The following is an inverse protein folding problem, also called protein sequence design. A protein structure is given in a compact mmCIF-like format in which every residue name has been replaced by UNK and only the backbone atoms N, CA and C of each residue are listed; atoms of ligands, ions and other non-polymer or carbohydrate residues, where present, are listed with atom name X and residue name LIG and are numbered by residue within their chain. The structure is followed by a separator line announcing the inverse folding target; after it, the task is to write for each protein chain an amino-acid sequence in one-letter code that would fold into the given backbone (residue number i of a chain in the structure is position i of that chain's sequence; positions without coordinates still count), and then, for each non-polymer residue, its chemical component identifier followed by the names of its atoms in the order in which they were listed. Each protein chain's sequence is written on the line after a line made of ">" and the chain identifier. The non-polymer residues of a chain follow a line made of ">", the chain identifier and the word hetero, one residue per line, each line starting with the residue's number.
data_IF_223516193823
#
_entry.id   IF_223516193823
#
_cell.length_a   1.000
_cell.length_b   1.000
_cell.length_c   1.000
_cell.angle_alpha   90.00
_cell.angle_beta   90.00
_cell.angle_gamma   90.00
#
_symmetry.space_group_name_H-M   'P 1'
#
loop_
_entity.id
_entity.type
_entity.pdbx_description
1 polymer ?
#
# COMPACT_ATOMS: atom_id res chain seq x y z
N UNK A 1 7.79 15.61 -4.16
CA UNK A 1 7.08 15.38 -5.10
C UNK A 1 6.62 13.81 -4.49
N UNK A 2 5.47 13.59 -3.55
CA UNK A 2 5.23 12.61 -2.50
C UNK A 2 4.97 11.71 -3.48
N UNK A 3 5.26 10.35 -3.03
CA UNK A 3 5.10 9.08 -3.30
C UNK A 3 4.52 8.18 -2.77
N UNK A 4 3.68 7.91 -3.07
CA UNK A 4 2.82 6.16 -2.35
C UNK A 4 3.28 5.33 -2.39
N UNK A 5 3.94 4.40 -1.98
CA UNK A 5 4.26 3.07 -2.11
C UNK A 5 3.19 2.36 -1.70
N UNK A 6 2.20 1.10 -2.89
CA UNK A 6 1.67 0.14 -2.13
C UNK A 6 2.27 -0.96 -2.17
N UNK A 7 2.84 -1.86 -1.15
CA UNK A 7 3.29 -2.86 -1.12
C UNK A 7 1.92 -4.04 -1.47
N UNK A 8 2.44 -5.25 -2.80
CA UNK A 8 1.63 -6.54 -3.76
C UNK A 8 0.59 -6.37 -2.53
N UNK A 9 0.29 -7.08 -0.84
CA UNK A 9 -0.77 -7.01 -0.07
C UNK A 9 -1.50 -6.24 -0.15
N UNK A 10 -1.08 -4.92 -0.46
CA UNK A 10 -2.18 -3.77 0.19
C UNK A 10 -2.56 -3.55 -1.21
N UNK A 11 -2.71 -4.35 -2.17
CA UNK A 11 -3.31 -3.96 -3.09
C UNK A 11 -3.77 -5.26 -3.91
N UNK A 12 -3.40 -6.53 -3.78
CA UNK A 12 -3.74 -7.73 -4.33
C UNK A 12 -4.04 -9.05 -3.51
N UNK A 13 -4.97 -9.31 -3.68
CA UNK A 13 -5.58 -10.94 -2.89
C UNK A 13 -5.11 -12.15 -3.62
N UNK A 14 -4.35 -13.09 -2.55
CA UNK A 14 -4.19 -14.50 -2.95
C UNK A 14 -6.05 -15.20 -3.12
N UNK A 15 -6.31 -15.31 -4.35
CA UNK A 15 -7.87 -16.37 -4.69
C UNK A 15 -6.77 -17.74 -4.82
N UNK A 16 -7.42 -18.47 -3.33
CA UNK A 16 -6.90 -20.22 -3.46
C UNK A 16 -7.74 -20.26 -4.17
N UNK A 17 -7.45 -21.69 -5.36
CA UNK A 17 -7.57 -22.71 -5.99
C UNK A 17 -8.42 -23.40 -5.03
N UNK A 18 -9.73 -23.31 -5.22
CA UNK A 18 -10.70 -24.16 -3.79
C UNK A 18 -10.47 -25.52 -4.29
N UNK A 19 -9.60 -26.24 -5.40
CA UNK A 19 -8.93 -27.41 -5.47
C UNK A 19 -7.89 -27.80 -5.29
N UNK A 20 -7.11 -27.01 -5.21
CA UNK A 20 -5.60 -26.99 -4.58
C UNK A 20 -4.91 -27.79 -6.04
N UNK A 21 -5.53 -27.42 -6.95
CA UNK A 21 -4.77 -28.11 -8.38
C UNK A 21 -3.96 -26.54 -8.97
N UNK A 22 -4.30 -25.40 -8.63
CA UNK A 22 -3.24 -24.68 -9.39
C UNK A 22 -2.70 -23.77 -8.35
N UNK A 23 -1.50 -22.62 -8.26
CA UNK A 23 -1.16 -21.81 -7.35
C UNK A 23 -2.24 -20.98 -7.68
N UNK A 24 -2.01 -19.69 -6.48
CA UNK A 24 -2.89 -19.31 -6.43
C UNK A 24 -3.00 -18.15 -7.15
N UNK A 25 -4.25 -17.49 -7.68
CA UNK A 25 -4.20 -16.33 -8.67
C UNK A 25 -4.11 -15.13 -7.65
N UNK A 26 -3.28 -14.18 -8.42
CA UNK A 26 -3.73 -13.13 -7.87
C UNK A 26 -4.68 -11.92 -8.43
N UNK A 27 -5.57 -11.86 -7.74
CA UNK A 27 -6.65 -10.25 -8.10
C UNK A 27 -6.34 -9.33 -7.39
N UNK A 28 -6.55 -8.17 -8.08
CA UNK A 28 -6.66 -6.43 -7.49
C UNK A 28 -7.57 -6.65 -6.36
N UNK A 29 -8.03 -6.33 -5.19
CA UNK A 29 -8.48 -5.94 -4.19
C UNK A 29 -9.86 -4.70 -4.77
N UNK A 30 -11.06 -4.96 -3.94
CA UNK A 30 -12.02 -4.52 -4.51
C UNK A 30 -11.49 -2.90 -4.24
N UNK A 31 -12.14 -1.72 -5.18
CA UNK A 31 -12.28 -0.72 -5.11
C UNK A 31 -10.73 0.05 -5.07
N UNK A 32 -9.78 -0.93 -5.26
CA UNK A 32 -7.92 -0.51 -5.20
C UNK A 32 -8.19 0.60 -6.15
N UNK A 33 -8.49 0.10 -7.49
CA UNK A 33 -8.20 1.30 -8.69
C UNK A 33 -8.89 2.49 -8.42
N UNK A 34 -10.07 2.64 -7.89
CA UNK A 34 -10.39 4.23 -7.29
C UNK A 34 -9.67 4.42 -6.21
N UNK A 35 -9.25 4.16 -5.38
CA UNK A 35 -8.39 4.89 -4.45
C UNK A 35 -7.44 5.34 -5.23
N UNK A 36 -6.34 4.62 -5.56
CA UNK A 36 -5.33 4.60 -6.61
C UNK A 36 -5.68 5.99 -7.39
N UNK A 37 -6.47 6.31 -7.84
CA UNK A 37 -7.47 7.13 -9.06
C UNK A 37 -6.94 8.26 -7.62
N UNK A 38 -8.12 8.25 -7.16
CA UNK A 38 -8.20 9.56 -6.09
C UNK A 38 -6.57 10.40 -5.67
N UNK A 39 -5.33 9.52 -5.70
CA UNK A 39 -4.19 10.00 -5.15
C UNK A 39 -4.00 10.51 -5.97
N UNK A 40 -3.73 10.37 -7.46
CA UNK A 40 -3.11 10.93 -8.56
C UNK A 40 -3.37 11.95 -9.10
N UNK A 41 -5.58 12.16 -8.70
CA UNK A 41 -5.92 13.26 -8.99
C UNK A 41 -5.80 14.31 -8.37
N UNK A 42 -4.64 14.55 -7.20
CA UNK A 42 -4.53 15.16 -6.61
C UNK A 42 -2.98 15.47 -6.66
N UNK A 43 -2.43 14.95 -7.60
CA UNK A 43 -0.87 14.92 -7.90
C UNK A 43 0.19 14.23 -7.19
N UNK A 44 -0.46 12.89 -6.36
CA UNK A 44 0.36 11.96 -5.79
C UNK A 44 0.70 11.18 -7.07
N UNK A 45 2.09 10.89 -6.67
CA UNK A 45 2.67 9.75 -7.71
C UNK A 45 2.27 8.49 -6.97
N UNK A 46 2.03 7.05 -7.26
CA UNK A 46 1.41 6.31 -6.77
C UNK A 46 2.26 4.81 -7.57
N UNK A 47 3.24 4.52 -6.88
CA UNK A 47 4.06 2.96 -7.21
C UNK A 47 3.70 1.88 -6.52
N UNK A 48 3.58 0.86 -7.26
CA UNK A 48 3.08 -0.79 -6.92
C UNK A 48 4.39 -1.12 -6.32
N UNK A 49 4.66 -2.06 -5.02
CA UNK A 49 5.86 -2.79 -5.15
C UNK A 49 5.57 -4.28 -5.05
N UNK A 50 6.09 -4.23 -6.58
CA UNK A 50 5.22 -5.78 -7.05
C UNK A 50 6.25 -6.20 -8.40
N UNK A 51 7.09 -7.23 -8.00
CA UNK A 51 7.29 -7.47 -9.76
C UNK A 51 6.55 -8.04 -10.76
N UNK A 52 5.32 -8.23 -10.63
CA UNK A 52 4.52 -7.98 -11.62
C UNK A 52 2.63 -7.81 -10.88
N UNK A 53 1.94 -7.45 -11.68
CA UNK A 53 0.36 -7.68 -11.34
C UNK A 53 -0.75 -7.99 -12.61
N UNK A 54 -1.36 -8.36 -11.95
CA UNK A 54 -2.79 -8.62 -13.18
C UNK A 54 -3.00 -7.80 -14.15
N UNK A 55 -3.18 -8.38 -15.60
CA UNK A 55 -3.42 -7.74 -16.39
C UNK A 55 -4.56 -6.75 -16.10
N UNK A 56 -5.75 -6.91 -15.44
CA UNK A 56 -6.61 -6.08 -14.93
C UNK A 56 -6.49 -4.69 -14.44
N UNK A 57 -5.42 -4.71 -13.71
CA UNK A 57 -4.63 -3.91 -12.82
C UNK A 57 -3.82 -2.51 -14.68
N UNK A 58 -3.25 -3.20 -15.14
CA UNK A 58 -2.21 -2.87 -16.44
C UNK A 58 -3.72 -1.94 -16.79
N UNK A 59 -4.46 -2.80 -17.62
CA UNK A 59 -5.37 -1.93 -18.65
C UNK A 59 -6.19 -1.37 -17.86
N UNK A 60 -6.21 -1.18 -16.45
CA UNK A 60 -7.54 -0.35 -15.37
C UNK A 60 -6.48 1.00 -15.22
N UNK A 61 -5.26 0.79 -14.88
CA UNK A 61 -4.24 1.79 -14.63
C UNK A 61 -2.85 1.77 -15.32
N UNK A 62 -3.01 2.31 -16.74
CA UNK A 62 -2.20 2.34 -17.53
C UNK A 62 -0.60 2.90 -17.23
N UNK A 63 -0.93 3.85 -16.94
CA UNK A 63 0.42 4.80 -16.29
C UNK A 63 1.05 4.33 -15.14
N UNK A 64 0.67 3.16 -14.29
CA UNK A 64 0.99 2.82 -12.91
C UNK A 64 2.36 2.64 -13.16
N UNK A 65 3.30 2.85 -12.10
CA UNK A 65 4.40 2.51 -11.98
C UNK A 65 4.67 0.92 -11.44
N UNK A 66 5.43 0.48 -11.45
CA UNK A 66 5.78 -1.24 -10.60
C UNK A 66 7.72 -0.68 -10.42
N UNK A 67 8.10 -1.06 -9.12
CA UNK A 67 9.27 -1.46 -9.16
C UNK A 67 9.42 -2.76 -8.45
N UNK A 68 10.09 -3.74 -8.01
CA UNK A 68 10.75 -4.77 -7.39
C UNK A 68 10.65 -4.51 -6.00
N UNK A 69 11.59 -3.37 -5.42
CA UNK A 69 12.01 -3.28 -4.04
C UNK A 69 11.42 -1.55 -3.76
N UNK A 70 11.53 -1.27 -2.53
CA UNK A 70 11.18 -0.02 -2.15
C UNK A 70 12.99 0.55 -2.40
N UNK A 71 12.23 1.93 -2.79
CA UNK A 71 14.08 2.29 -3.05
C UNK A 71 14.88 2.66 -1.99
N UNK A 72 16.05 2.51 -2.20
CA UNK A 72 16.68 2.80 -0.66
C UNK A 72 16.44 4.48 -0.21
N UNK A 73 16.30 5.28 -1.14
CA UNK A 73 15.86 6.81 -1.00
C UNK A 73 14.74 6.99 -1.87
N UNK A 74 13.64 7.18 -0.87
CA UNK A 74 12.65 7.33 -1.66
C UNK A 74 12.65 9.01 -1.09
N UNK A 75 11.54 9.60 -2.07
CA UNK A 75 11.60 10.78 -2.22
C UNK A 75 10.62 11.04 -0.85
N UNK A 76 11.27 12.27 -0.52
CA UNK A 76 10.97 12.88 1.17
C UNK A 76 9.35 12.66 1.13
N UNK A 77 8.95 13.00 2.40
CA UNK A 77 7.16 12.86 2.60
C UNK A 77 7.11 11.47 1.90
N UNK A 78 7.24 10.66 1.19
CA UNK A 78 6.56 9.74 0.86
C UNK A 78 5.99 8.79 1.87
N UNK A 79 5.13 7.71 1.34
CA UNK A 79 4.43 6.71 2.04
C UNK A 79 4.28 5.82 1.90
N UNK A 80 4.60 4.29 2.65
CA UNK A 80 4.31 2.81 2.29
C UNK A 80 3.33 2.55 3.41
N UNK A 81 2.47 2.64 2.41
CA UNK A 81 1.05 1.44 2.57
C UNK A 81 1.23 -0.37 2.54
N UNK A 82 1.01 -1.06 3.65
CA UNK A 82 1.26 -2.30 3.56
C UNK A 82 0.50 -3.20 3.86
N UNK A 83 0.51 -4.33 4.43
CA UNK A 83 -0.41 -5.37 4.91
C UNK A 83 0.89 -6.38 6.09
N UNK A 84 1.87 -6.04 5.70
CA UNK A 84 2.87 -7.38 6.39
C UNK A 84 3.79 -6.17 7.78
N UNK A 85 3.69 -6.62 8.98
CA UNK A 85 4.50 -5.56 10.12
C UNK A 85 5.81 -5.98 9.69
N UNK A 86 6.55 -6.13 9.31
CA UNK A 86 7.52 -6.76 9.38
C UNK A 86 8.44 -5.35 8.46
N UNK A 87 7.60 -4.75 7.80
CA UNK A 87 7.96 -3.29 7.22
C UNK A 87 8.56 -2.51 7.89
N UNK A 88 7.75 -2.45 9.25
CA UNK A 88 7.72 -1.61 10.62
C UNK A 88 8.54 -1.70 11.18
N UNK A 89 8.98 -2.89 11.25
CA UNK A 89 9.97 -3.46 12.30
C UNK A 89 11.59 -2.94 11.86
N UNK A 90 12.21 -2.94 10.20
CA UNK A 90 13.00 -2.37 9.89
C UNK A 90 13.64 -1.34 10.21
N UNK A 91 14.67 -1.40 9.72
CA UNK A 91 15.52 0.66 9.69
C UNK A 91 14.32 1.29 8.64
N UNK A 92 14.30 2.28 8.77
CA UNK A 92 13.38 3.05 7.63
C UNK A 92 13.94 3.67 7.17
N UNK A 93 13.87 4.77 5.96
CA UNK A 93 14.30 5.12 5.44
C UNK A 93 14.13 6.34 5.96
N UNK A 94 14.49 7.39 6.29
CA UNK A 94 14.55 9.33 6.11
C UNK A 94 13.36 9.89 5.20
N UNK A 95 12.27 10.35 6.21
CA UNK A 95 11.25 10.84 5.78
C UNK A 95 10.10 9.94 5.09
N UNK A 96 10.34 8.52 5.26
CA UNK A 96 9.15 7.86 4.78
C UNK A 96 8.39 7.18 5.93
N UNK A 97 7.06 7.51 5.58
CA UNK A 97 5.65 7.12 6.40
C UNK A 97 5.42 5.99 6.26
N UNK A 98 5.13 5.39 7.42
CA UNK A 98 4.28 3.72 7.19
C UNK A 98 2.79 3.66 7.79
N UNK A 99 1.80 3.27 6.82
CA UNK A 99 0.78 2.57 6.92
C UNK A 99 0.49 1.09 7.39
N UNK A 100 0.10 0.75 8.08
CA UNK A 100 -0.72 -0.88 8.12
C UNK A 100 -1.68 -0.77 7.97
N UNK A 101 -2.04 -1.64 7.38
CA UNK A 101 -4.03 -1.85 6.73
C UNK A 101 -3.97 -3.45 6.93
N UNK A 102 -5.09 -4.15 6.96
CA UNK A 102 -5.77 -5.19 7.38
C UNK A 102 -6.82 -5.27 8.78
N UNK A 103 -7.08 -6.31 8.58
CA UNK A 103 -8.45 -6.66 9.86
C UNK A 103 -7.59 -6.45 11.22
N UNK A 104 -8.05 -4.95 12.22
CA UNK A 104 -7.71 -5.12 13.49
C UNK A 104 -7.28 -6.61 14.22
N UNK A 105 -6.13 -6.96 14.48
CA UNK A 105 -5.88 -8.20 15.27
C UNK A 105 -6.28 -7.65 16.57
N UNK A 106 -7.06 -8.59 17.29
CA UNK A 106 -7.47 -8.60 18.49
C UNK A 106 -6.28 -8.19 19.00
N UNK A 107 -6.95 -6.89 20.40
CA UNK A 107 -5.54 -7.01 20.74
C UNK A 107 -4.71 -7.36 21.77
N UNK A 108 -3.49 -7.91 21.17
CA UNK A 108 -2.63 -8.61 21.91
C UNK A 108 -1.75 -7.91 22.89
N UNK A 109 -1.25 -8.10 23.92
CA UNK A 109 -0.94 -7.38 24.96
C UNK A 109 0.45 -5.97 24.15
N UNK A 110 0.79 -6.61 23.10
CA UNK A 110 1.59 -5.36 22.31
C UNK A 110 0.91 -4.66 21.40
N UNK A 111 0.28 -3.38 21.48
CA UNK A 111 0.01 -2.40 20.40
C UNK A 111 1.33 -2.15 19.60
N UNK A 112 0.85 -2.88 17.76
CA UNK A 112 2.03 -2.77 17.58
C UNK A 112 2.91 -1.20 17.08
N UNK A 113 3.86 -1.21 18.18
CA UNK A 113 4.67 -0.07 18.25
C UNK A 113 5.60 0.41 16.71
N UNK A 114 5.02 -0.18 15.71
CA UNK A 114 6.22 -0.19 14.59
C UNK A 114 5.98 0.64 13.45
N UNK A 115 4.45 0.89 12.73
CA UNK A 115 3.56 1.80 12.04
C UNK A 115 3.63 3.22 12.34
N UNK A 116 3.02 4.01 11.70
CA UNK A 116 3.18 5.50 11.92
C UNK A 116 1.58 5.18 12.21
N UNK A 117 1.11 4.63 11.24
CA UNK A 117 -0.85 4.84 11.07
C UNK A 117 -0.92 3.54 10.90
N UNK A 118 -2.19 2.87 11.70
CA UNK A 118 -3.11 1.69 11.45
C UNK A 118 -4.55 1.72 11.08
N UNK A 119 -4.41 1.49 9.54
CA UNK A 119 -5.85 1.78 8.98
C UNK A 119 -6.59 0.31 8.78
N UNK A 120 -7.89 0.40 9.04
CA UNK A 120 -9.00 -0.64 8.58
C UNK A 120 -8.41 -1.61 6.81
N UNK A 121 -8.20 -1.36 5.95
CA UNK A 121 -7.91 -1.19 4.87
C UNK A 121 -7.40 0.06 3.78
N UNK A 122 -7.41 -0.09 2.34
CA UNK A 122 -6.46 0.94 1.63
C UNK A 122 -7.48 1.73 1.72
N UNK A 123 -8.62 2.26 1.27
CA UNK A 123 -9.10 3.37 1.07
C UNK A 123 -9.00 4.59 2.75
N UNK A 124 -9.62 3.47 3.93
CA UNK A 124 -9.27 4.27 5.20
C UNK A 124 -7.46 4.78 5.20
N UNK A 125 -6.45 3.99 4.42
CA UNK A 125 -5.34 4.78 4.24
C UNK A 125 -5.23 6.06 3.61
N UNK A 126 -5.70 5.55 2.38
CA UNK A 126 -5.93 6.84 1.45
C UNK A 126 -6.25 8.15 1.91
N UNK A 127 -7.66 8.15 2.56
CA UNK A 127 -8.43 9.55 3.45
C UNK A 127 -7.33 9.91 4.62
N UNK A 128 -6.64 8.75 5.18
CA UNK A 128 -5.26 9.05 5.61
C UNK A 128 -4.02 9.84 5.21
N UNK A 129 -3.95 9.57 4.01
CA UNK A 129 -2.73 10.64 3.79
C UNK A 129 -3.39 11.58 2.93
N UNK A 130 -4.21 11.68 2.42
CA UNK A 130 -5.32 12.83 1.81
C UNK A 130 -5.47 14.13 2.52
N UNK A 131 -5.88 13.42 3.97
CA UNK A 131 -5.86 14.44 5.16
C UNK A 131 -4.83 14.97 5.95
N UNK A 132 -3.94 14.32 5.86
CA UNK A 132 -2.60 14.88 5.58
C UNK A 132 -2.00 15.82 5.23
N UNK A 133 -2.15 15.33 3.51
CA UNK A 133 -1.44 16.55 2.51
C UNK A 133 -1.87 17.71 2.60
N UNK A 134 -3.80 18.07 3.01
CA UNK A 134 -4.04 18.53 2.99
C UNK A 134 -4.18 19.89 4.55
N UNK A 135 -3.70 18.98 5.37
CA UNK A 135 -3.04 20.12 6.85
C UNK A 135 -2.00 20.28 6.54
N UNK A 136 -1.24 19.98 5.47
CA UNK A 136 0.44 20.07 5.52
C UNK A 136 1.00 20.02 6.76
N UNK A 137 0.70 18.52 7.36
CA UNK A 137 1.11 17.88 8.72
C UNK A 137 1.81 16.72 7.71
N UNK A 138 2.90 16.82 6.97
CA UNK A 138 3.91 15.68 6.61
C UNK A 138 5.03 15.95 7.94
#
# INVERSE_FOLDING_TARGET
>A
MTTVFLERGAVLLAQPDEQRRRPPSWVPLPGMTEQIEHLTEVGIDVTIIAAEVPDQIRVALPTLTLVEELPSNPPADSWLVTTDPAWCERPRPAGLHTILIGPRKTQGPRRSTYCDIVARDLSAAVMDILTRQAMGTI
#
